data_IF_629952745781
#
_entry.id   IF_629952745781
#
_cell.length_a   1.000
_cell.length_b   1.000
_cell.length_c   1.000
_cell.angle_alpha   90.00
_cell.angle_beta   90.00
_cell.angle_gamma   90.00
#
_symmetry.space_group_name_H-M   'P 1'
#
loop_
_entity.id
_entity.type
_entity.pdbx_description
1 polymer ?
#
# COMPACT_ATOMS: atom_id res chain seq x y z
N UNK A 1 7.31 4.05 -7.16
CA UNK A 1 5.89 2.94 -7.44
C UNK A 1 4.45 3.73 -7.65
N UNK A 2 3.25 3.20 -7.86
CA UNK A 2 1.96 3.80 -7.64
C UNK A 2 1.48 3.30 -6.42
N UNK A 3 0.82 4.37 -5.99
CA UNK A 3 -0.10 4.05 -4.65
C UNK A 3 -1.22 3.02 -4.27
N UNK A 4 -1.12 2.17 -3.42
CA UNK A 4 -1.93 1.07 -3.32
C UNK A 4 -3.52 1.57 -3.26
N UNK A 5 -4.36 0.47 -3.68
CA UNK A 5 -5.54 0.57 -4.06
C UNK A 5 -6.96 0.64 -2.62
N UNK A 6 -7.59 1.65 -2.45
CA UNK A 6 -8.21 1.30 -1.20
C UNK A 6 -9.40 0.55 -0.98
N UNK A 7 -9.21 0.18 0.35
CA UNK A 7 -9.91 -0.94 0.72
C UNK A 7 -11.56 -1.16 0.73
N UNK A 8 -12.21 -2.60 0.40
CA UNK A 8 -13.09 -2.34 0.29
C UNK A 8 -14.53 -2.17 0.78
N UNK A 9 -15.67 -1.38 0.77
CA UNK A 9 -16.32 -1.20 2.03
C UNK A 9 -16.71 -2.78 2.48
N UNK A 10 -17.45 -3.03 3.91
CA UNK A 10 -17.67 -3.71 4.76
C UNK A 10 -19.32 -4.32 4.22
N UNK A 11 -19.84 -5.73 4.31
CA UNK A 11 -20.55 -6.40 4.17
C UNK A 11 -21.43 -6.35 5.59
N UNK A 12 -22.47 -5.45 5.44
CA UNK A 12 -23.50 -4.92 6.71
C UNK A 12 -23.89 -5.81 7.80
N UNK A 13 -24.06 -7.04 6.71
CA UNK A 13 -24.49 -8.33 7.76
C UNK A 13 -23.76 -8.85 8.77
N UNK A 14 -22.68 -8.40 8.54
CA UNK A 14 -21.50 -9.35 9.74
C UNK A 14 -20.50 -7.90 10.36
N UNK A 15 -20.63 -8.11 11.27
CA UNK A 15 -19.69 -7.19 12.23
C UNK A 15 -18.65 -6.34 11.40
N UNK A 16 -19.11 -4.76 11.36
CA UNK A 16 -18.86 -3.83 10.80
C UNK A 16 -17.00 -3.78 10.41
N UNK A 17 -16.40 -4.85 10.21
CA UNK A 17 -15.25 -4.90 9.94
C UNK A 17 -14.95 -3.85 8.47
N UNK A 18 -14.34 -3.09 8.43
CA UNK A 18 -13.91 -2.22 7.08
C UNK A 18 -12.71 -3.13 6.10
N UNK A 19 -12.80 -3.19 4.90
CA UNK A 19 -12.12 -4.03 4.11
C UNK A 19 -10.50 -3.55 3.64
N UNK A 20 -9.49 -4.24 3.44
CA UNK A 20 -8.16 -4.11 3.34
C UNK A 20 -7.92 -3.56 2.34
N UNK A 21 -6.97 -2.64 2.49
CA UNK A 21 -6.44 -1.62 1.25
C UNK A 21 -5.13 -2.57 0.69
N UNK A 22 -4.87 -2.00 -0.44
CA UNK A 22 -4.41 -2.60 -1.59
C UNK A 22 -2.95 -2.51 -1.18
N UNK A 23 -2.10 -3.20 -1.89
CA UNK A 23 -0.54 -3.06 -1.74
C UNK A 23 -0.20 -1.92 -2.26
N UNK A 24 0.66 -0.99 -2.17
CA UNK A 24 1.36 0.46 -2.67
C UNK A 24 2.49 -0.73 -3.55
N UNK A 25 2.29 -0.15 -5.22
CA UNK A 25 3.00 -0.44 -6.00
C UNK A 25 4.70 -0.24 -5.86
N UNK A 26 5.40 -1.26 -6.62
CA UNK A 26 6.99 -0.93 -6.57
C UNK A 26 7.12 -0.26 -6.93
N UNK A 27 8.56 0.16 -6.18
CA UNK A 27 9.44 1.24 -7.34
C UNK A 27 10.66 0.87 -8.86
N UNK A 28 10.48 1.47 -9.56
CA UNK A 28 11.16 1.11 -10.84
C UNK A 28 12.36 0.93 -10.63
N UNK A 29 13.07 0.21 -11.36
CA UNK A 29 14.59 -0.15 -10.98
C UNK A 29 15.50 1.19 -11.67
N UNK A 30 16.70 0.50 -11.14
CA UNK A 30 18.08 2.00 -11.31
C UNK A 30 18.22 1.66 -13.46
N UNK A 31 18.90 2.23 -14.03
CA UNK A 31 19.37 2.14 -15.03
C UNK A 31 20.87 1.34 -14.93
N UNK A 32 21.02 0.38 -15.78
CA UNK A 32 22.14 -0.10 -15.81
C UNK A 32 23.90 -0.12 -14.80
N UNK A 33 24.12 1.35 -15.65
CA UNK A 33 25.54 1.72 -15.44
C UNK A 33 25.40 2.80 -14.47
N UNK A 34 24.51 4.06 -14.15
CA UNK A 34 24.33 5.06 -13.51
C UNK A 34 22.71 5.05 -13.30
N UNK A 35 22.64 5.31 -12.01
CA UNK A 35 21.32 6.00 -11.47
C UNK A 35 20.61 5.94 -10.37
N UNK A 36 19.99 6.41 -9.70
CA UNK A 36 19.15 6.06 -8.65
C UNK A 36 17.61 5.67 -8.63
N UNK A 37 17.47 3.99 -8.18
CA UNK A 37 16.04 3.41 -8.03
C UNK A 37 14.87 4.40 -7.71
N UNK A 38 13.67 3.83 -8.53
CA UNK A 38 12.71 4.86 -8.23
C UNK A 38 12.02 3.98 -6.70
N UNK A 39 11.27 5.19 -5.51
CA UNK A 39 10.59 4.56 -4.43
C UNK A 39 9.47 3.52 -4.61
N UNK A 40 8.97 3.30 -3.31
CA UNK A 40 7.99 2.32 -3.35
C UNK A 40 7.07 3.09 -2.97
N UNK A 41 5.73 2.95 -3.91
CA UNK A 41 4.66 3.43 -3.38
C UNK A 41 3.78 3.28 -2.26
N UNK A 42 3.11 4.33 -1.83
CA UNK A 42 2.53 3.77 -0.38
C UNK A 42 1.40 2.81 -0.15
N UNK A 43 0.87 2.28 0.56
CA UNK A 43 0.15 1.27 1.01
C UNK A 43 -1.41 1.79 0.84
N UNK A 44 -2.64 1.00 -0.13
CA UNK A 44 -3.79 2.13 0.09
C UNK A 44 -4.49 1.71 1.69
N UNK A 45 -5.27 3.00 2.03
CA UNK A 45 -6.09 3.11 2.79
C UNK A 45 -7.20 2.18 3.07
N UNK A 46 -7.28 1.38 4.21
CA UNK A 46 -7.89 0.39 4.90
C UNK A 46 -9.41 0.99 4.51
N UNK A 47 -10.24 -0.11 3.99
CA UNK A 47 -11.98 0.34 4.45
C UNK A 47 -12.72 0.38 5.45
N UNK A 48 -13.77 1.38 4.78
CA UNK A 48 -14.85 1.83 6.23
C UNK A 48 -15.35 1.14 6.77
N UNK A 49 -15.34 0.61 8.29
CA UNK A 49 -16.35 -0.40 8.96
C UNK A 49 -17.79 0.45 8.67
N UNK A 50 -18.61 -0.01 8.15
CA UNK A 50 -20.23 0.24 8.07
C UNK A 50 -21.61 -0.49 8.88
N UNK A 51 -20.68 -1.17 9.87
CA UNK A 51 -21.57 -2.14 10.64
C UNK A 51 -23.32 -0.85 11.57
N UNK A 52 -24.17 -1.41 11.24
CA UNK A 52 -25.21 -0.96 11.54
C UNK A 52 -25.68 -0.97 13.22
N UNK A 53 -24.75 -2.33 14.03
CA UNK A 53 -24.78 -2.60 15.04
C UNK A 53 -23.49 -1.28 16.15
N UNK A 54 -23.44 -1.36 17.30
CA UNK A 54 -22.96 -0.35 18.25
C UNK A 54 -21.29 -0.68 18.22
N UNK A 55 -21.11 -1.76 17.22
CA UNK A 55 -19.62 -2.01 17.29
C UNK A 55 -19.59 -2.31 15.74
N UNK A 56 -18.76 -1.42 15.14
CA UNK A 56 -18.14 -0.65 13.86
C UNK A 56 -16.53 -0.29 13.60
N UNK A 57 -15.82 -1.16 12.92
CA UNK A 57 -14.68 -1.30 12.69
C UNK A 57 -13.65 -0.65 11.71
N UNK A 58 -12.83 0.36 11.72
CA UNK A 58 -11.92 0.68 10.45
C UNK A 58 -11.45 -0.85 9.74
N UNK A 59 -11.58 -0.40 8.78
CA UNK A 59 -10.62 -1.61 7.83
C UNK A 59 -9.21 -1.19 8.04
N UNK A 60 -8.38 -2.31 7.66
CA UNK A 60 -6.95 -2.76 8.05
C UNK A 60 -6.18 -1.59 6.75
N UNK A 61 -5.03 -0.47 6.64
CA UNK A 61 -4.62 -0.23 5.87
C UNK A 61 -3.74 -1.31 4.98
N UNK A 62 -3.49 -1.16 3.47
CA UNK A 62 -2.39 -1.82 2.79
C UNK A 62 -0.83 -1.55 3.33
N UNK A 63 -0.07 -2.88 3.04
CA UNK A 63 1.58 -2.89 2.96
C UNK A 63 1.64 -1.45 1.92
N UNK A 64 2.93 -0.74 2.01
CA UNK A 64 3.96 0.02 1.31
C UNK A 64 4.52 -0.99 0.06
N UNK A 65 4.96 -0.67 -0.73
CA UNK A 65 5.71 -1.19 -2.28
C UNK A 65 6.88 -0.90 -2.05
N UNK A 66 7.84 -2.36 -2.38
CA UNK A 66 9.25 -1.99 -2.49
C UNK A 66 9.62 -1.16 -2.67
N UNK A 67 10.70 -0.41 -2.10
CA UNK A 67 11.77 0.33 -3.14
C UNK A 67 12.08 -0.52 -4.63
N UNK A 68 12.64 0.13 -5.27
CA UNK A 68 13.41 -0.18 -6.50
C UNK A 68 14.98 -0.65 -6.45
N UNK A 69 15.18 -1.54 -7.09
CA UNK A 69 16.71 -2.02 -6.87
C UNK A 69 17.67 -1.53 -7.81
N UNK A 70 18.86 -1.78 -7.47
CA UNK A 70 20.01 -0.71 -7.39
C UNK A 70 20.59 -1.15 -9.38
N UNK A 71 21.38 -0.34 -9.75
CA UNK A 71 22.11 -1.16 -11.06
C UNK A 71 23.60 -1.50 -10.04
N UNK A 72 24.62 -1.81 -11.39
CA UNK A 72 26.50 -1.51 -11.09
C UNK A 72 26.58 -0.64 -10.18
N UNK A 73 26.51 0.55 -9.92
CA UNK A 73 26.14 2.08 -9.11
C UNK A 73 25.28 2.93 -8.98
N UNK A 74 24.66 2.76 -7.40
CA UNK A 74 23.77 3.89 -7.31
C UNK A 74 23.18 3.73 -6.07
N UNK A 75 21.65 4.40 -5.73
CA UNK A 75 21.53 4.16 -4.26
C UNK A 75 20.24 3.66 -4.53
N UNK A 76 19.75 2.16 -3.77
CA UNK A 76 18.16 1.55 -4.18
C UNK A 76 17.19 2.86 -3.40
N UNK A 77 15.91 2.50 -4.55
CA UNK A 77 14.89 3.26 -3.73
C UNK A 77 14.14 2.71 -2.12
N UNK A 78 14.23 3.63 -1.30
CA UNK A 78 13.15 3.68 -0.06
C UNK A 78 11.77 2.91 -0.54
N UNK A 79 11.33 2.30 0.72
CA UNK A 79 10.27 1.20 0.27
C UNK A 79 8.94 2.26 0.54
N UNK A 80 8.08 1.86 0.44
CA UNK A 80 6.81 2.70 0.40
C UNK A 80 6.35 2.23 2.03
N UNK A 81 5.64 3.76 2.37
CA UNK A 81 4.72 3.52 4.08
C UNK A 81 3.30 2.21 3.83
N UNK A 82 3.16 1.75 5.13
CA UNK A 82 1.82 0.84 4.71
C UNK A 82 0.47 2.38 4.98
N UNK A 83 -0.95 2.01 4.50
CA UNK A 83 -2.03 2.94 5.14
C UNK A 83 -2.48 2.65 5.78
#
# INVERSE_FOLDING_TARGET
>A
GGTGGAGGTTDGTVQGVGGFGGQGGNGGQSGLLFGNAGAGGPGGVGGAGTGTGTESFGGHGGAGGDGGGIGLTGNGGGGGNGG
#
